data_IF_052225524722
#
_entry.id   IF_052225524722
#
_cell.length_a   1.000
_cell.length_b   1.000
_cell.length_c   1.000
_cell.angle_alpha   90.00
_cell.angle_beta   90.00
_cell.angle_gamma   90.00
#
_symmetry.space_group_name_H-M   'P 1'
#
loop_
_entity.id
_entity.type
_entity.pdbx_description
1 polymer ?
2 polymer ?
3 polymer ?
4 non-polymer ?
5 non-polymer ?
6 non-polymer ?
7 non-polymer ?
8 water ?
#
loop_
_entity_poly.entity_id
_entity_poly.type
_entity_poly.pdbx_seq_one_letter_code
_entity_poly.pdbx_strand_id
1 'polydeoxyribonucleotide' '(DC)(GS)(DC)(DT)(DA)(DG)(DT)(DC)(DG)(DT)(DC)(DA)(PST)' ?
2 'polydeoxyribonucleotide' '(DA)(SC)(DG)(DA)(DC)(DT)(DA)(DG)(DC)(GS)' ?
#
# COMPACT_ATOMS: atom_id res chain seq x y z
N UNK C 2 3.86 4.80 -3.49
CA UNK C 2 4.60 5.77 -2.68
C UNK C 2 4.39 7.19 -3.15
N UNK C 3 4.60 8.16 -2.25
CA UNK C 3 4.53 9.57 -2.61
C UNK C 3 6.00 10.01 -2.59
N UNK C 4 6.61 10.19 -3.78
CA UNK C 4 8.04 10.55 -3.89
C UNK C 4 8.41 11.73 -3.01
N UNK C 5 9.43 11.54 -2.18
CA UNK C 5 9.94 12.57 -1.28
C UNK C 5 9.18 12.87 0.00
N UNK C 6 7.97 12.30 0.20
CA UNK C 6 7.14 12.62 1.36
C UNK C 6 7.84 12.46 2.70
N UNK C 7 8.54 11.35 2.89
CA UNK C 7 9.25 11.10 4.14
C UNK C 7 10.23 12.23 4.52
N UNK C 8 11.02 12.71 3.56
CA UNK C 8 11.98 13.80 3.83
C UNK C 8 11.27 15.15 4.02
N UNK C 9 10.17 15.35 3.31
CA UNK C 9 9.40 16.60 3.45
C UNK C 9 8.84 16.75 4.88
N UNK C 10 8.36 15.64 5.47
CA UNK C 10 7.79 15.70 6.82
C UNK C 10 8.68 15.06 7.89
N UNK C 11 10.01 15.14 7.69
CA UNK C 11 11.03 14.58 8.59
C UNK C 11 10.80 14.88 10.08
N UNK C 12 10.28 16.08 10.41
CA UNK C 12 10.01 16.54 11.77
C UNK C 12 8.88 15.78 12.46
N UNK C 13 7.98 15.13 11.69
CA UNK C 13 6.92 14.30 12.28
C UNK C 13 7.43 12.85 12.51
N UNK C 14 8.67 12.52 12.12
CA UNK C 14 9.19 11.17 12.30
C UNK C 14 10.04 11.06 13.55
N UNK C 15 10.05 9.88 14.14
CA UNK C 15 10.88 9.62 15.29
C UNK C 15 11.34 8.17 15.26
N UNK C 16 12.59 7.91 15.62
CA UNK C 16 13.06 6.52 15.65
C UNK C 16 12.41 5.78 16.81
N UNK C 17 11.92 4.58 16.55
CA UNK C 17 11.29 3.77 17.57
C UNK C 17 11.83 2.34 17.46
N UNK C 18 11.49 1.52 18.45
CA UNK C 18 11.64 0.09 18.48
C UNK C 18 10.23 -0.39 18.68
N UNK C 19 9.85 -1.47 17.96
CA UNK C 19 8.49 -1.97 18.04
C UNK C 19 8.08 -2.43 19.42
N UNK C 20 8.99 -2.55 20.41
CA UNK C 20 8.63 -2.88 21.81
C UNK C 20 7.55 -1.91 22.33
N UNK C 21 7.57 -0.66 21.82
CA UNK C 21 6.63 0.41 22.10
C UNK C 21 5.17 -0.09 21.94
N UNK C 22 4.94 -1.08 21.06
CA UNK C 22 3.60 -1.62 20.82
C UNK C 22 3.31 -2.94 21.53
N UNK C 23 4.00 -3.21 22.64
CA UNK C 23 3.77 -4.42 23.43
C UNK C 23 2.36 -4.36 24.00
N UNK C 24 1.58 -5.41 23.78
CA UNK C 24 0.19 -5.44 24.21
C UNK C 24 -0.77 -4.75 23.27
N UNK C 25 -0.26 -4.20 22.14
CA UNK C 25 -1.08 -3.53 21.14
C UNK C 25 -1.19 -4.36 19.84
N UNK C 26 -2.02 -3.92 18.90
CA UNK C 26 -2.20 -4.61 17.62
C UNK C 26 -1.54 -3.79 16.50
N UNK C 27 -0.85 -4.46 15.58
CA UNK C 27 -0.16 -3.80 14.48
C UNK C 27 -0.52 -4.49 13.15
N UNK C 28 -0.90 -3.74 12.10
CA UNK C 28 -1.17 -4.36 10.80
C UNK C 28 0.05 -4.19 9.89
N UNK C 29 0.35 -5.21 9.10
CA UNK C 29 1.52 -5.24 8.24
C UNK C 29 1.15 -5.24 6.78
N UNK C 30 1.90 -4.48 5.96
CA UNK C 30 1.78 -4.43 4.51
C UNK C 30 2.70 -5.55 4.06
N UNK C 31 2.19 -6.78 4.10
CA UNK C 31 2.98 -8.00 3.91
C UNK C 31 3.66 -8.16 2.56
N UNK C 32 3.13 -7.61 1.45
CA UNK C 32 3.84 -7.74 0.17
C UNK C 32 5.24 -7.07 0.23
N UNK C 33 5.46 -6.11 1.16
CA UNK C 33 6.78 -5.49 1.32
C UNK C 33 7.78 -6.58 1.83
N UNK C 34 7.32 -7.47 2.74
CA UNK C 34 8.10 -8.54 3.34
C UNK C 34 8.28 -9.69 2.37
N UNK C 35 7.21 -10.04 1.61
CA UNK C 35 7.27 -11.07 0.57
C UNK C 35 8.28 -10.66 -0.49
N UNK C 36 8.32 -9.37 -0.84
CA UNK C 36 9.26 -8.86 -1.82
C UNK C 36 10.73 -9.08 -1.43
N UNK C 37 11.12 -8.62 -0.22
CA UNK C 37 12.47 -8.80 0.29
C UNK C 37 12.82 -10.29 0.41
N UNK C 38 11.86 -11.11 0.81
CA UNK C 38 12.05 -12.55 0.92
C UNK C 38 12.30 -13.20 -0.43
N UNK C 39 11.55 -12.78 -1.46
CA UNK C 39 11.64 -13.29 -2.82
C UNK C 39 12.95 -12.87 -3.51
N UNK C 40 13.56 -11.75 -3.09
CA UNK C 40 14.84 -11.34 -3.61
C UNK C 40 15.90 -12.35 -3.12
N UNK C 41 15.82 -12.74 -1.83
CA UNK C 41 16.77 -13.69 -1.23
C UNK C 41 16.75 -15.10 -1.87
N UNK C 42 15.73 -15.41 -2.69
CA UNK C 42 15.69 -16.68 -3.41
C UNK C 42 15.22 -16.44 -4.85
N UNK C 43 15.68 -15.34 -5.47
CA UNK C 43 15.27 -14.91 -6.81
C UNK C 43 15.74 -15.80 -7.96
N UNK C 44 16.95 -16.39 -7.88
CA UNK C 44 17.45 -17.25 -8.94
C UNK C 44 16.58 -18.51 -9.06
N UNK C 45 16.16 -19.07 -7.93
CA UNK C 45 15.28 -20.23 -7.93
C UNK C 45 13.85 -19.89 -8.39
N UNK C 46 13.30 -18.74 -7.96
CA UNK C 46 11.94 -18.33 -8.32
C UNK C 46 11.79 -18.00 -9.81
N UNK C 47 12.75 -17.29 -10.39
CA UNK C 47 12.69 -16.91 -11.80
C UNK C 47 12.81 -18.12 -12.72
N UNK C 48 13.79 -19.01 -12.47
CA UNK C 48 13.99 -20.23 -13.27
C UNK C 48 12.79 -21.19 -13.17
N UNK C 49 12.31 -21.42 -11.95
CA UNK C 49 11.16 -22.29 -11.73
C UNK C 49 11.37 -23.39 -10.72
N UNK C 50 12.52 -23.40 -10.04
CA UNK C 50 12.84 -24.41 -9.03
C UNK C 50 12.03 -24.17 -7.76
N UNK C 51 11.57 -25.22 -7.06
CA UNK C 51 10.77 -25.00 -5.83
C UNK C 51 11.58 -24.41 -4.68
N UNK C 52 11.00 -23.41 -4.02
CA UNK C 52 11.65 -22.76 -2.88
C UNK C 52 10.63 -22.21 -1.90
N UNK C 53 11.01 -22.18 -0.62
CA UNK C 53 10.20 -21.63 0.46
C UNK C 53 11.02 -20.65 1.32
N UNK C 54 12.16 -20.12 0.82
CA UNK C 54 13.03 -19.23 1.56
C UNK C 54 12.30 -17.93 1.92
N UNK C 55 11.43 -17.43 1.02
CA UNK C 55 10.64 -16.23 1.26
C UNK C 55 9.69 -16.37 2.45
N UNK C 56 9.23 -17.60 2.74
CA UNK C 56 8.33 -17.89 3.86
C UNK C 56 9.10 -17.72 5.19
N UNK C 57 10.31 -18.26 5.23
CA UNK C 57 11.18 -18.13 6.39
C UNK C 57 11.54 -16.68 6.64
N UNK C 58 11.71 -15.91 5.57
CA UNK C 58 11.98 -14.48 5.66
C UNK C 58 10.83 -13.75 6.37
N UNK C 59 9.58 -13.86 5.87
CA UNK C 59 8.40 -13.24 6.48
C UNK C 59 8.22 -13.69 7.95
N UNK C 60 8.33 -15.00 8.23
CA UNK C 60 8.18 -15.54 9.59
C UNK C 60 9.25 -15.06 10.55
N UNK C 61 10.45 -14.69 10.07
CA UNK C 61 11.48 -14.14 10.95
C UNK C 61 10.97 -12.78 11.51
N UNK C 62 10.31 -11.96 10.65
CA UNK C 62 9.75 -10.67 11.06
C UNK C 62 8.51 -10.89 11.92
N UNK C 63 7.65 -11.88 11.57
CA UNK C 63 6.45 -12.20 12.35
C UNK C 63 6.85 -12.66 13.76
N UNK C 64 7.80 -13.60 13.84
CA UNK C 64 8.31 -14.12 15.10
C UNK C 64 9.03 -13.05 15.93
N UNK C 65 9.61 -12.02 15.29
CA UNK C 65 10.24 -10.94 16.05
C UNK C 65 9.14 -10.09 16.71
N UNK C 66 8.05 -9.77 15.98
CA UNK C 66 6.94 -8.99 16.53
C UNK C 66 6.29 -9.74 17.68
N UNK C 67 6.09 -11.06 17.51
CA UNK C 67 5.48 -11.88 18.54
C UNK C 67 6.34 -11.95 19.81
N UNK C 68 7.67 -11.99 19.67
CA UNK C 68 8.58 -12.02 20.82
C UNK C 68 8.45 -10.78 21.70
N UNK C 69 8.12 -9.63 21.09
CA UNK C 69 7.96 -8.39 21.81
C UNK C 69 6.53 -8.13 22.31
N UNK C 70 5.66 -9.14 22.23
CA UNK C 70 4.27 -9.05 22.69
C UNK C 70 3.32 -8.30 21.77
N UNK C 71 3.65 -8.22 20.48
CA UNK C 71 2.81 -7.49 19.53
C UNK C 71 1.92 -8.43 18.78
N UNK C 72 0.63 -8.10 18.67
CA UNK C 72 -0.30 -8.92 17.90
C UNK C 72 -0.29 -8.42 16.45
N UNK C 73 0.38 -9.12 15.52
CA UNK C 73 0.39 -8.66 14.13
C UNK C 73 -0.78 -9.18 13.26
N UNK C 74 -1.27 -8.32 12.38
CA UNK C 74 -2.32 -8.64 11.44
C UNK C 74 -1.67 -8.49 10.09
N UNK C 75 -1.46 -9.59 9.39
CA UNK C 75 -0.84 -9.56 8.09
C UNK C 75 -1.85 -9.29 7.02
N UNK C 76 -1.74 -8.14 6.39
CA UNK C 76 -2.62 -7.78 5.29
C UNK C 76 -1.90 -8.02 3.96
N UNK C 77 -2.62 -8.54 2.96
CA UNK C 77 -2.09 -8.86 1.64
C UNK C 77 -2.88 -8.11 0.59
N UNK C 78 -2.23 -7.74 -0.51
CA UNK C 78 -2.95 -7.10 -1.62
C UNK C 78 -3.88 -8.13 -2.27
N UNK C 79 -4.99 -7.66 -2.82
CA UNK C 79 -5.93 -8.52 -3.48
C UNK C 79 -6.04 -8.24 -4.97
N UNK C 80 -7.27 -8.05 -5.45
CA UNK C 80 -7.49 -7.78 -6.85
C UNK C 80 -6.86 -6.46 -7.28
N UNK C 81 -6.56 -6.34 -8.58
CA UNK C 81 -6.00 -5.10 -9.11
C UNK C 81 -7.14 -4.15 -9.42
N UNK C 82 -7.00 -2.85 -9.15
CA UNK C 82 -8.01 -1.87 -9.50
C UNK C 82 -8.09 -1.77 -11.04
N UNK C 83 -9.29 -1.55 -11.60
CA UNK C 83 -9.42 -1.46 -13.07
C UNK C 83 -8.39 -0.56 -13.77
N UNK C 84 -8.10 0.60 -13.19
CA UNK C 84 -7.14 1.57 -13.72
C UNK C 84 -5.67 1.13 -13.62
N UNK C 85 -5.39 0.04 -12.91
CA UNK C 85 -4.04 -0.47 -12.75
C UNK C 85 -3.76 -1.75 -13.55
N UNK C 86 -4.72 -2.24 -14.34
CA UNK C 86 -4.55 -3.48 -15.10
C UNK C 86 -3.46 -3.38 -16.22
N UNK C 87 -3.37 -2.24 -16.93
CA UNK C 87 -2.32 -2.03 -17.92
C UNK C 87 -0.93 -1.94 -17.22
N UNK C 88 -0.90 -1.34 -16.04
CA UNK C 88 0.31 -1.25 -15.23
C UNK C 88 0.75 -2.65 -14.76
N UNK C 89 -0.19 -3.48 -14.25
CA UNK C 89 0.19 -4.81 -13.77
C UNK C 89 0.63 -5.72 -14.91
N UNK C 90 0.08 -5.54 -16.13
CA UNK C 90 0.52 -6.35 -17.26
C UNK C 90 1.86 -5.86 -17.79
N UNK C 91 2.07 -4.54 -17.81
CA UNK C 91 3.35 -3.94 -18.19
C UNK C 91 4.47 -4.33 -17.21
N UNK C 92 4.13 -4.56 -15.94
CA UNK C 92 5.11 -5.00 -14.96
C UNK C 92 5.51 -6.43 -15.23
N UNK C 93 4.56 -7.29 -15.63
CA UNK C 93 4.85 -8.69 -15.95
C UNK C 93 5.80 -8.80 -17.14
N UNK C 94 5.63 -7.93 -18.14
CA UNK C 94 6.43 -7.88 -19.35
C UNK C 94 7.88 -7.49 -19.03
N UNK C 95 8.08 -6.51 -18.13
CA UNK C 95 9.42 -6.09 -17.73
C UNK C 95 10.13 -7.15 -16.90
N UNK C 96 9.38 -7.87 -16.06
CA UNK C 96 9.93 -8.92 -15.23
C UNK C 96 10.34 -10.12 -16.11
N UNK C 97 9.54 -10.43 -17.15
CA UNK C 97 9.90 -11.53 -18.06
C UNK C 97 11.09 -11.15 -18.96
N UNK C 98 11.22 -9.87 -19.33
CA UNK C 98 12.37 -9.42 -20.13
C UNK C 98 13.65 -9.38 -19.28
N UNK C 99 13.52 -9.13 -17.96
CA UNK C 99 14.68 -9.15 -17.06
C UNK C 99 15.16 -10.60 -16.79
N UNK C 100 14.26 -11.59 -16.90
CA UNK C 100 14.57 -13.00 -16.76
C UNK C 100 15.42 -13.45 -17.97
N UNK C 101 15.05 -12.99 -19.17
CA UNK C 101 15.78 -13.28 -20.42
C UNK C 101 17.14 -12.59 -20.40
N UNK C 102 17.18 -11.34 -19.90
CA UNK C 102 18.42 -10.57 -19.78
C UNK C 102 19.39 -11.23 -18.78
N UNK C 103 18.84 -11.78 -17.69
CA UNK C 103 19.61 -12.48 -16.67
C UNK C 103 20.20 -13.78 -17.18
N UNK C 104 19.41 -14.52 -17.99
CA UNK C 104 19.86 -15.77 -18.62
C UNK C 104 21.03 -15.47 -19.58
N UNK C 105 20.91 -14.37 -20.34
CA UNK C 105 21.92 -13.91 -21.28
C UNK C 105 23.21 -13.55 -20.52
N UNK C 106 23.08 -12.87 -19.37
CA UNK C 106 24.20 -12.49 -18.52
C UNK C 106 24.93 -13.71 -17.94
N UNK C 107 24.19 -14.77 -17.54
CA UNK C 107 24.84 -15.98 -17.04
C UNK C 107 25.63 -16.65 -18.17
N UNK C 108 25.11 -16.61 -19.41
CA UNK C 108 25.81 -17.16 -20.58
C UNK C 108 27.10 -16.41 -20.89
N UNK C 109 27.14 -15.11 -20.61
CA UNK C 109 28.33 -14.30 -20.82
C UNK C 109 29.33 -14.32 -19.64
N UNK C 110 29.09 -15.15 -18.64
CA UNK C 110 29.95 -15.25 -17.47
C UNK C 110 29.68 -14.21 -16.40
N UNK C 111 28.75 -13.27 -16.66
CA UNK C 111 28.41 -12.20 -15.73
C UNK C 111 27.41 -12.71 -14.70
N UNK C 112 27.89 -13.53 -13.76
CA UNK C 112 27.07 -14.17 -12.72
C UNK C 112 26.50 -13.17 -11.70
N UNK C 113 27.32 -12.25 -11.21
CA UNK C 113 26.88 -11.25 -10.22
C UNK C 113 25.83 -10.33 -10.84
N UNK C 114 26.04 -9.89 -12.09
CA UNK C 114 25.05 -9.04 -12.75
C UNK C 114 23.76 -9.78 -13.04
N UNK C 115 23.87 -11.09 -13.38
CA UNK C 115 22.68 -11.91 -13.63
C UNK C 115 21.89 -12.13 -12.34
N UNK C 116 22.58 -12.36 -11.21
CA UNK C 116 21.91 -12.56 -9.92
C UNK C 116 21.12 -11.29 -9.54
N UNK C 117 21.66 -10.09 -9.82
CA UNK C 117 20.96 -8.81 -9.61
C UNK C 117 19.70 -8.76 -10.49
N UNK C 118 19.85 -9.08 -11.79
CA UNK C 118 18.78 -9.13 -12.79
C UNK C 118 17.60 -9.96 -12.32
N UNK C 119 17.88 -11.15 -11.74
CA UNK C 119 16.83 -12.05 -11.30
C UNK C 119 15.97 -11.44 -10.21
N UNK C 120 16.54 -10.57 -9.35
CA UNK C 120 15.78 -9.92 -8.30
C UNK C 120 14.71 -8.98 -8.88
N UNK C 121 14.91 -8.44 -10.09
CA UNK C 121 13.91 -7.61 -10.77
C UNK C 121 13.10 -8.43 -11.79
N UNK C 122 13.00 -9.75 -11.61
CA UNK C 122 12.29 -10.61 -12.57
C UNK C 122 11.21 -11.50 -11.90
N UNK C 123 10.88 -11.22 -10.64
CA UNK C 123 10.00 -12.04 -9.85
C UNK C 123 8.59 -11.48 -9.73
N UNK C 124 7.59 -12.35 -9.81
CA UNK C 124 6.22 -11.99 -9.59
C UNK C 124 5.80 -12.52 -8.22
N UNK C 125 5.16 -11.67 -7.40
CA UNK C 125 4.65 -12.13 -6.12
C UNK C 125 3.25 -12.62 -6.41
N UNK C 126 3.07 -13.94 -6.36
CA UNK C 126 1.79 -14.57 -6.66
C UNK C 126 0.92 -14.76 -5.40
N UNK C 127 -0.38 -15.02 -5.58
CA UNK C 127 -1.26 -15.33 -4.46
C UNK C 127 -0.83 -16.67 -3.81
N UNK C 128 -0.27 -17.60 -4.59
CA UNK C 128 0.22 -18.89 -4.09
C UNK C 128 1.40 -18.69 -3.15
N UNK C 129 2.23 -17.69 -3.38
CA UNK C 129 3.36 -17.36 -2.49
C UNK C 129 2.80 -16.73 -1.21
N UNK C 130 1.83 -15.83 -1.36
CA UNK C 130 1.17 -15.18 -0.24
C UNK C 130 0.46 -16.20 0.64
N UNK C 131 -0.24 -17.16 0.01
CA UNK C 131 -0.95 -18.19 0.73
C UNK C 131 -0.02 -19.07 1.57
N UNK C 132 1.21 -19.35 1.10
CA UNK C 132 2.18 -20.12 1.90
C UNK C 132 2.51 -19.35 3.18
N UNK C 133 2.72 -18.02 3.07
CA UNK C 133 3.00 -17.16 4.22
C UNK C 133 1.78 -17.15 5.14
N UNK C 134 0.56 -17.08 4.57
CA UNK C 134 -0.69 -17.12 5.32
C UNK C 134 -0.77 -18.38 6.17
N UNK C 135 -0.54 -19.56 5.56
CA UNK C 135 -0.58 -20.84 6.26
C UNK C 135 0.46 -20.87 7.39
N UNK C 136 1.71 -20.45 7.12
CA UNK C 136 2.78 -20.42 8.13
C UNK C 136 2.42 -19.52 9.32
N UNK C 137 1.84 -18.35 9.03
CA UNK C 137 1.42 -17.40 10.06
C UNK C 137 0.22 -17.93 10.85
N UNK C 138 -0.76 -18.53 10.16
CA UNK C 138 -1.94 -19.09 10.85
C UNK C 138 -1.62 -20.18 11.84
N UNK C 139 -0.63 -21.04 11.55
CA UNK C 139 -0.22 -22.09 12.48
C UNK C 139 0.35 -21.49 13.78
N UNK C 140 1.00 -20.31 13.68
CA UNK C 140 1.52 -19.56 14.82
C UNK C 140 0.43 -18.72 15.53
N UNK C 141 -0.84 -18.85 15.13
CA UNK C 141 -1.92 -18.07 15.71
C UNK C 141 -2.00 -16.66 15.18
N UNK C 142 -1.37 -16.38 14.02
CA UNK C 142 -1.34 -15.04 13.43
C UNK C 142 -2.47 -14.83 12.40
N UNK C 143 -3.32 -13.81 12.64
CA UNK C 143 -4.45 -13.46 11.74
C UNK C 143 -3.93 -12.88 10.42
N UNK C 144 -4.52 -13.33 9.33
CA UNK C 144 -4.21 -12.91 7.96
C UNK C 144 -5.46 -12.37 7.23
N UNK C 145 -5.28 -11.37 6.38
CA UNK C 145 -6.40 -10.76 5.67
C UNK C 145 -5.99 -10.28 4.30
N UNK C 146 -6.62 -10.83 3.26
CA UNK C 146 -6.35 -10.39 1.90
C UNK C 146 -7.35 -9.29 1.60
N UNK C 147 -6.85 -8.09 1.29
CA UNK C 147 -7.68 -6.96 0.94
C UNK C 147 -8.47 -7.27 -0.31
N UNK C 148 -9.69 -6.75 -0.45
CA UNK C 148 -10.42 -6.98 -1.71
C UNK C 148 -9.63 -6.38 -2.86
N UNK C 149 -8.99 -5.19 -2.65
CA UNK C 149 -8.19 -4.51 -3.67
C UNK C 149 -6.77 -4.20 -3.11
N UNK C 150 -6.38 -2.92 -2.92
CA UNK C 150 -5.06 -2.63 -2.37
C UNK C 150 -5.05 -2.82 -0.90
N UNK C 151 -3.95 -3.39 -0.41
CA UNK C 151 -3.68 -3.53 1.00
C UNK C 151 -3.57 -2.14 1.63
N UNK C 152 -3.14 -1.10 0.89
CA UNK C 152 -3.03 0.27 1.43
C UNK C 152 -4.37 0.72 2.04
N UNK C 153 -5.47 0.53 1.30
CA UNK C 153 -6.80 0.91 1.75
C UNK C 153 -7.23 0.03 2.93
N UNK C 154 -6.98 -1.28 2.85
CA UNK C 154 -7.35 -2.20 3.93
C UNK C 154 -6.65 -1.85 5.23
N UNK C 155 -5.33 -1.55 5.13
CA UNK C 155 -4.50 -1.15 6.28
C UNK C 155 -5.02 0.15 6.82
N UNK C 156 -5.35 1.13 5.95
CA UNK C 156 -5.90 2.42 6.41
C UNK C 156 -7.22 2.23 7.17
N UNK C 157 -8.05 1.30 6.69
CA UNK C 157 -9.30 0.93 7.33
C UNK C 157 -9.04 0.36 8.71
N UNK C 158 -8.15 -0.63 8.84
CA UNK C 158 -7.84 -1.24 10.13
C UNK C 158 -7.37 -0.25 11.18
N UNK C 159 -6.59 0.77 10.76
CA UNK C 159 -6.06 1.81 11.66
C UNK C 159 -7.14 2.84 11.98
N UNK C 160 -7.88 3.33 10.96
CA UNK C 160 -8.95 4.28 11.17
C UNK C 160 -10.06 3.72 12.05
N UNK C 161 -10.35 2.40 11.95
CA UNK C 161 -11.39 1.72 12.74
C UNK C 161 -10.98 1.46 14.21
N UNK C 162 -9.69 1.45 14.50
CA UNK C 162 -9.20 1.20 15.85
C UNK C 162 -8.74 -0.22 16.12
N UNK C 163 -8.90 -1.11 15.16
CA UNK C 163 -8.50 -2.51 15.28
C UNK C 163 -6.96 -2.59 15.42
N UNK C 164 -6.23 -1.75 14.66
CA UNK C 164 -4.79 -1.72 14.78
C UNK C 164 -4.32 -0.31 15.17
N UNK C 165 -3.24 -0.25 15.94
CA UNK C 165 -2.72 1.01 16.41
C UNK C 165 -1.61 1.56 15.55
N UNK C 166 -0.97 0.73 14.69
CA UNK C 166 0.08 1.22 13.79
C UNK C 166 0.16 0.33 12.55
N UNK C 167 0.67 0.89 11.44
CA UNK C 167 0.81 0.16 10.20
C UNK C 167 2.29 0.01 9.88
N UNK C 168 2.79 -1.21 9.69
CA UNK C 168 4.19 -1.41 9.28
C UNK C 168 4.16 -1.53 7.75
N UNK C 169 4.88 -0.66 7.07
CA UNK C 169 4.91 -0.62 5.60
C UNK C 169 6.13 0.17 5.12
N UNK C 170 6.50 0.05 3.85
CA UNK C 170 7.56 0.89 3.26
C UNK C 170 6.96 1.97 2.33
N UNK C 171 5.63 2.03 2.23
CA UNK C 171 4.86 2.91 1.37
C UNK C 171 4.28 4.14 2.10
N UNK C 172 4.72 5.35 1.73
CA UNK C 172 4.24 6.60 2.32
C UNK C 172 2.81 6.99 1.90
N UNK C 173 2.18 6.22 0.99
CA UNK C 173 0.78 6.36 0.62
C UNK C 173 -0.12 6.20 1.82
N UNK C 174 0.27 5.38 2.80
CA UNK C 174 -0.51 5.14 4.01
C UNK C 174 -0.75 6.45 4.77
N UNK C 175 0.21 7.41 4.71
CA UNK C 175 0.05 8.72 5.33
C UNK C 175 -1.05 9.49 4.58
N UNK C 176 -1.04 9.44 3.26
CA UNK C 176 -2.04 10.12 2.43
C UNK C 176 -3.46 9.55 2.66
N UNK C 177 -3.55 8.25 2.93
CA UNK C 177 -4.81 7.59 3.24
C UNK C 177 -5.35 8.02 4.63
N UNK C 178 -4.55 8.66 5.47
CA UNK C 178 -5.00 9.13 6.77
C UNK C 178 -4.70 8.22 7.94
N UNK C 179 -3.67 7.36 7.83
CA UNK C 179 -3.28 6.52 8.96
C UNK C 179 -2.66 7.39 10.01
N UNK C 180 -2.99 7.13 11.29
CA UNK C 180 -2.51 7.91 12.42
C UNK C 180 -1.05 7.59 12.73
N UNK C 181 -0.68 6.29 12.72
CA UNK C 181 0.70 5.86 13.00
C UNK C 181 1.22 4.86 11.98
N UNK C 182 2.33 5.24 11.31
CA UNK C 182 2.94 4.43 10.26
C UNK C 182 4.39 4.19 10.61
N UNK C 183 4.80 2.93 10.61
CA UNK C 183 6.18 2.53 10.90
C UNK C 183 6.86 2.13 9.62
N UNK C 184 7.78 2.98 9.17
CA UNK C 184 8.56 2.81 7.96
C UNK C 184 9.96 2.31 8.28
N UNK C 185 10.59 1.65 7.31
CA UNK C 185 11.97 1.15 7.38
C UNK C 185 12.27 0.19 8.54
N UNK C 186 11.30 -0.62 8.96
CA UNK C 186 11.52 -1.54 10.06
C UNK C 186 12.44 -2.68 9.66
N UNK C 187 13.49 -2.93 10.47
CA UNK C 187 14.44 -4.00 10.21
C UNK C 187 14.05 -5.29 10.96
N UNK C 188 14.78 -6.40 10.74
CA UNK C 188 14.44 -7.68 11.37
C UNK C 188 14.49 -7.66 12.90
N UNK C 189 15.16 -6.65 13.48
CA UNK C 189 15.29 -6.53 14.93
C UNK C 189 14.21 -5.66 15.59
N UNK C 190 13.38 -4.98 14.80
CA UNK C 190 12.32 -4.13 15.35
C UNK C 190 12.61 -2.65 15.38
N UNK C 191 13.74 -2.19 14.82
CA UNK C 191 14.07 -0.75 14.78
C UNK C 191 13.41 -0.13 13.53
N UNK C 192 12.75 1.01 13.68
CA UNK C 192 12.13 1.67 12.55
C UNK C 192 11.81 3.12 12.78
N UNK C 193 11.25 3.79 11.77
CA UNK C 193 10.90 5.21 11.80
C UNK C 193 9.39 5.34 11.88
N UNK C 194 8.88 5.91 12.96
CA UNK C 194 7.46 6.09 13.12
C UNK C 194 7.02 7.52 12.76
N UNK C 195 5.98 7.63 11.95
CA UNK C 195 5.39 8.91 11.62
C UNK C 195 4.02 8.99 12.29
N UNK C 196 3.77 10.07 13.05
CA UNK C 196 2.49 10.24 13.70
C UNK C 196 1.80 11.42 13.05
N UNK C 197 0.56 11.21 12.59
CA UNK C 197 -0.25 12.25 11.96
C UNK C 197 -0.41 13.48 12.87
N UNK C 198 -0.51 13.24 14.19
CA UNK C 198 -0.63 14.32 15.18
C UNK C 198 0.60 15.25 15.17
N UNK C 199 1.76 14.73 14.76
CA UNK C 199 2.97 15.54 14.68
C UNK C 199 3.15 16.24 13.35
N UNK C 200 2.21 16.13 12.37
CA UNK C 200 2.36 16.89 11.12
C UNK C 200 2.44 18.42 11.35
N UNK C 201 1.82 18.88 12.43
CA UNK C 201 1.90 20.28 12.86
C UNK C 201 3.31 20.71 13.24
N UNK C 202 4.19 19.77 13.59
CA UNK C 202 5.61 20.06 13.90
C UNK C 202 6.38 20.42 12.63
N UNK C 203 5.86 20.13 11.44
CA UNK C 203 6.56 20.40 10.19
C UNK C 203 6.35 21.81 9.67
N UNK C 204 7.39 22.66 9.79
CA UNK C 204 7.34 24.05 9.31
C UNK C 204 7.09 24.11 7.82
N UNK C 205 7.63 23.14 7.04
CA UNK C 205 7.40 23.13 5.59
C UNK C 205 5.93 22.94 5.18
N UNK C 206 5.12 22.28 6.03
CA UNK C 206 3.70 22.07 5.67
C UNK C 206 2.85 23.32 5.82
N UNK C 207 3.16 24.17 6.79
CA UNK C 207 2.36 25.36 7.07
C UNK C 207 1.03 24.90 7.64
N UNK C 208 -0.09 25.32 7.03
CA UNK C 208 -1.40 24.82 7.47
C UNK C 208 -1.81 23.51 6.76
N UNK C 209 -0.97 22.97 5.87
CA UNK C 209 -1.29 21.74 5.12
C UNK C 209 -1.04 20.50 5.99
N UNK C 210 -1.74 20.42 7.13
CA UNK C 210 -1.63 19.31 8.07
C UNK C 210 -2.96 18.60 8.32
N UNK C 211 -4.09 19.11 7.77
CA UNK C 211 -5.37 18.41 7.93
C UNK C 211 -5.40 17.20 6.97
N UNK C 212 -6.23 16.19 7.24
CA UNK C 212 -6.27 14.99 6.39
C UNK C 212 -6.58 15.31 4.93
N UNK C 213 -7.60 16.15 4.70
CA UNK C 213 -8.02 16.59 3.38
C UNK C 213 -6.90 17.29 2.63
N UNK C 214 -6.30 18.35 3.22
CA UNK C 214 -5.24 19.13 2.59
C UNK C 214 -3.97 18.33 2.37
N UNK C 215 -3.60 17.50 3.33
CA UNK C 215 -2.41 16.65 3.21
C UNK C 215 -2.59 15.65 1.99
N UNK C 216 -3.77 15.02 1.89
CA UNK C 216 -4.06 14.12 0.79
C UNK C 216 -3.95 14.85 -0.56
N UNK C 217 -4.55 16.07 -0.65
CA UNK C 217 -4.51 16.89 -1.85
C UNK C 217 -3.08 17.18 -2.28
N UNK C 218 -2.20 17.49 -1.30
CA UNK C 218 -0.79 17.78 -1.51
C UNK C 218 -0.07 16.58 -2.08
N UNK C 219 -0.28 15.41 -1.46
CA UNK C 219 0.30 14.15 -1.94
C UNK C 219 -0.15 13.85 -3.37
N UNK C 220 -1.42 14.07 -3.71
CA UNK C 220 -1.90 13.84 -5.08
C UNK C 220 -1.24 14.80 -6.06
N UNK C 221 -1.28 16.11 -5.76
CA UNK C 221 -0.69 17.15 -6.62
C UNK C 221 0.79 16.92 -6.87
N UNK C 222 1.49 16.37 -5.88
CA UNK C 222 2.92 16.11 -6.00
C UNK C 222 3.27 14.91 -6.90
N UNK C 223 2.29 14.05 -7.20
CA UNK C 223 2.49 12.84 -7.98
C UNK C 223 2.25 11.67 -7.06
N UNK C 224 1.27 10.84 -7.38
CA UNK C 224 0.87 9.72 -6.56
C UNK C 224 0.68 8.49 -7.43
N UNK C 225 0.48 7.34 -6.81
CA UNK C 225 0.27 6.10 -7.54
C UNK C 225 -0.97 6.16 -8.46
N UNK C 226 -1.95 7.06 -8.22
CA UNK C 226 -3.13 7.15 -9.10
C UNK C 226 -3.08 8.24 -10.13
N UNK C 227 -2.09 9.15 -10.05
CA UNK C 227 -2.00 10.27 -10.95
C UNK C 227 -0.60 10.92 -10.88
N UNK C 228 0.12 10.92 -12.01
CA UNK C 228 1.40 11.63 -12.11
C UNK C 228 1.13 13.12 -11.98
N UNK C 229 2.14 13.86 -11.52
CA UNK C 229 1.99 15.28 -11.36
C UNK C 229 2.06 16.01 -12.70
N UNK C 230 1.67 17.28 -12.70
CA UNK C 230 1.93 18.18 -13.81
C UNK C 230 3.47 18.41 -13.78
N UNK C 231 4.11 18.60 -14.95
CA UNK C 231 5.55 18.83 -15.00
C UNK C 231 5.95 20.05 -14.18
N UNK C 232 6.98 19.88 -13.37
CA UNK C 232 7.45 20.96 -12.51
C UNK C 232 6.78 21.02 -11.16
N UNK C 233 5.89 20.04 -10.85
CA UNK C 233 5.23 20.02 -9.56
C UNK C 233 5.69 18.84 -8.71
N UNK C 234 6.22 19.18 -7.54
CA UNK C 234 6.64 18.25 -6.49
C UNK C 234 5.98 18.61 -5.17
N UNK C 235 6.44 18.05 -4.04
CA UNK C 235 5.83 18.39 -2.75
C UNK C 235 5.98 19.86 -2.35
N UNK C 236 7.15 20.49 -2.58
CA UNK C 236 7.31 21.89 -2.19
C UNK C 236 6.31 22.81 -2.91
N UNK C 237 6.14 22.64 -4.22
CA UNK C 237 5.18 23.46 -4.97
C UNK C 237 3.71 23.04 -4.74
N UNK C 238 3.41 21.75 -4.53
CA UNK C 238 2.03 21.29 -4.23
C UNK C 238 1.61 21.92 -2.87
N UNK C 239 2.50 21.85 -1.89
CA UNK C 239 2.28 22.42 -0.59
C UNK C 239 2.14 23.95 -0.69
N UNK C 240 3.02 24.60 -1.47
CA UNK C 240 2.96 26.06 -1.67
C UNK C 240 1.61 26.49 -2.26
N UNK C 241 1.10 25.74 -3.25
CA UNK C 241 -0.19 26.00 -3.86
C UNK C 241 -1.31 25.92 -2.83
N UNK C 242 -1.35 24.86 -2.01
CA UNK C 242 -2.39 24.70 -1.01
C UNK C 242 -2.27 25.72 0.15
N UNK C 243 -1.05 26.17 0.46
CA UNK C 243 -0.82 27.19 1.50
C UNK C 243 -1.38 28.53 1.06
N UNK C 244 -1.03 28.98 -0.17
CA UNK C 244 -1.47 30.26 -0.75
C UNK C 244 -2.93 30.34 -1.12
N UNK C 245 -3.59 29.20 -1.40
CA UNK C 245 -4.99 29.20 -1.83
C UNK C 245 -6.01 29.24 -0.69
N UNK C 246 -6.95 30.18 -0.76
CA UNK C 246 -8.01 30.29 0.25
C UNK C 246 -9.29 30.08 -0.53
N UNK C 247 -9.78 28.84 -0.52
CA UNK C 247 -10.93 28.38 -1.28
C UNK C 247 -11.15 26.92 -0.86
N UNK C 248 -12.40 26.50 -0.57
CA UNK C 248 -12.61 25.09 -0.18
C UNK C 248 -12.54 24.15 -1.39
N UNK C 249 -12.94 24.65 -2.58
CA UNK C 249 -12.98 23.92 -3.82
C UNK C 249 -11.58 23.67 -4.42
N UNK C 250 -11.11 22.43 -4.34
CA UNK C 250 -9.80 22.06 -4.87
C UNK C 250 -9.73 22.15 -6.42
N UNK C 251 -10.86 21.94 -7.11
CA UNK C 251 -10.92 22.01 -8.57
C UNK C 251 -10.58 23.43 -9.09
N UNK C 252 -11.10 24.47 -8.44
CA UNK C 252 -10.78 25.85 -8.81
C UNK C 252 -9.31 26.17 -8.52
N UNK C 253 -8.80 25.70 -7.37
CA UNK C 253 -7.39 25.90 -7.03
C UNK C 253 -6.45 25.30 -8.09
N UNK C 254 -6.70 24.04 -8.50
CA UNK C 254 -5.87 23.36 -9.49
C UNK C 254 -5.84 24.07 -10.85
N UNK C 255 -6.96 24.61 -11.31
CA UNK C 255 -7.00 25.35 -12.58
C UNK C 255 -6.07 26.58 -12.54
N UNK C 256 -6.00 27.23 -11.38
CA UNK C 256 -5.20 28.42 -11.09
C UNK C 256 -3.78 28.10 -10.62
N UNK C 257 -3.34 26.81 -10.64
CA UNK C 257 -2.04 26.38 -10.14
C UNK C 257 -0.86 27.22 -10.66
N UNK C 258 -0.80 27.46 -11.97
CA UNK C 258 0.27 28.23 -12.59
C UNK C 258 0.36 29.65 -12.06
N UNK C 259 -0.78 30.25 -11.71
CA UNK C 259 -0.80 31.60 -11.16
C UNK C 259 -0.15 31.64 -9.75
N UNK C 260 -0.52 30.69 -8.86
CA UNK C 260 0.01 30.67 -7.49
C UNK C 260 1.52 30.48 -7.49
N UNK C 261 2.05 29.69 -8.43
CA UNK C 261 3.50 29.41 -8.47
C UNK C 261 4.33 30.28 -9.40
N UNK C 262 3.68 31.16 -10.17
CA UNK C 262 4.33 31.99 -11.18
C UNK C 262 5.02 31.11 -12.23
N UNK C 263 4.27 30.09 -12.69
CA UNK C 263 4.70 29.12 -13.70
C UNK C 263 3.70 29.10 -14.87
N UNK C 264 4.16 28.67 -16.05
CA UNK C 264 3.35 28.59 -17.25
C UNK C 264 2.67 27.22 -17.26
N UNK C 265 1.53 27.13 -16.56
CA UNK C 265 0.82 25.87 -16.46
C UNK C 265 -0.59 25.93 -17.01
N UNK C 266 -0.80 25.23 -18.10
CA UNK C 266 -2.10 25.05 -18.70
C UNK C 266 -2.56 23.71 -18.15
N UNK C 267 -3.65 23.70 -17.35
CA UNK C 267 -4.12 22.44 -16.76
C UNK C 267 -5.04 21.70 -17.71
N UNK C 268 -4.62 20.50 -18.16
CA UNK C 268 -5.45 19.71 -19.07
C UNK C 268 -6.77 19.25 -18.46
N UNK C 269 -7.74 18.91 -19.34
CA UNK C 269 -9.06 18.44 -18.95
C UNK C 269 -8.94 17.11 -18.20
N UNK C 270 -8.09 16.20 -18.73
CA UNK C 270 -7.87 14.88 -18.12
C UNK C 270 -7.18 14.95 -16.75
N UNK C 271 -6.44 16.05 -16.48
CA UNK C 271 -5.81 16.23 -15.19
C UNK C 271 -6.85 16.44 -14.09
N UNK C 272 -7.80 17.36 -14.30
CA UNK C 272 -8.86 17.63 -13.32
C UNK C 272 -9.66 16.33 -13.03
N UNK C 273 -10.04 15.61 -14.07
CA UNK C 273 -10.79 14.37 -13.92
C UNK C 273 -9.97 13.27 -13.23
N UNK C 274 -8.69 13.18 -13.55
CA UNK C 274 -7.80 12.22 -12.91
C UNK C 274 -7.57 12.57 -11.44
N UNK C 275 -7.59 13.86 -11.08
CA UNK C 275 -7.41 14.31 -9.72
C UNK C 275 -8.60 13.89 -8.88
N UNK C 276 -9.81 14.16 -9.37
CA UNK C 276 -11.05 13.77 -8.70
C UNK C 276 -11.09 12.24 -8.55
N UNK C 277 -10.67 11.49 -9.58
CA UNK C 277 -10.60 10.04 -9.49
C UNK C 277 -9.61 9.58 -8.42
N UNK C 278 -8.43 10.20 -8.37
CA UNK C 278 -7.40 9.82 -7.38
C UNK C 278 -7.89 10.13 -5.97
N UNK C 279 -8.54 11.28 -5.79
CA UNK C 279 -9.08 11.68 -4.51
C UNK C 279 -10.15 10.66 -4.06
N UNK C 280 -11.05 10.29 -4.97
CA UNK C 280 -12.10 9.29 -4.74
C UNK C 280 -11.54 7.90 -4.45
N UNK C 281 -10.37 7.57 -4.99
CA UNK C 281 -9.75 6.29 -4.73
C UNK C 281 -9.19 6.25 -3.32
N UNK C 282 -8.50 7.33 -2.86
CA UNK C 282 -8.02 7.37 -1.48
C UNK C 282 -9.20 7.35 -0.48
N UNK C 283 -10.35 7.91 -0.87
CA UNK C 283 -11.52 8.00 0.01
C UNK C 283 -12.45 6.82 0.02
N UNK C 284 -12.77 6.26 -1.16
CA UNK C 284 -13.85 5.28 -1.25
C UNK C 284 -13.48 3.93 -1.73
N UNK C 285 -12.17 3.63 -1.85
CA UNK C 285 -11.74 2.30 -2.26
C UNK C 285 -12.31 1.23 -1.33
N UNK C 286 -12.84 0.15 -1.92
CA UNK C 286 -13.43 -0.95 -1.17
C UNK C 286 -12.42 -1.70 -0.34
N UNK C 287 -12.85 -1.98 0.90
CA UNK C 287 -12.14 -2.67 1.96
C UNK C 287 -13.13 -3.67 2.56
N UNK C 288 -12.64 -4.59 3.36
CA UNK C 288 -13.44 -5.61 3.99
C UNK C 288 -13.47 -5.41 5.48
N UNK C 289 -14.66 -5.31 6.07
CA UNK C 289 -14.82 -5.19 7.52
C UNK C 289 -14.79 -6.65 7.92
N UNK C 290 -13.75 -7.13 8.62
CA UNK C 290 -13.69 -8.56 8.94
C UNK C 290 -14.53 -8.98 10.13
N UNK C 291 -15.03 -8.03 10.91
CA UNK C 291 -15.83 -8.37 12.08
C UNK C 291 -17.23 -8.65 11.62
N UNK C 292 -17.83 -7.71 10.89
CA UNK C 292 -19.15 -7.88 10.29
C UNK C 292 -19.13 -8.72 8.98
N UNK C 293 -17.92 -8.96 8.43
CA UNK C 293 -17.69 -9.72 7.19
C UNK C 293 -18.46 -9.12 6.03
N UNK C 294 -18.20 -7.84 5.76
CA UNK C 294 -18.89 -7.10 4.71
C UNK C 294 -17.90 -6.24 3.88
N UNK C 295 -18.17 -6.11 2.57
CA UNK C 295 -17.38 -5.28 1.67
C UNK C 295 -17.92 -3.85 1.70
N UNK C 296 -17.11 -2.88 2.17
CA UNK C 296 -17.57 -1.49 2.32
C UNK C 296 -16.57 -0.47 1.77
N UNK C 297 -17.00 0.78 1.47
CA UNK C 297 -16.02 1.80 1.07
C UNK C 297 -15.27 2.26 2.33
N UNK C 298 -14.00 2.65 2.14
CA UNK C 298 -13.12 3.10 3.19
C UNK C 298 -13.76 4.19 4.05
N UNK C 299 -14.36 5.17 3.40
CA UNK C 299 -15.09 6.22 4.10
C UNK C 299 -16.52 6.20 3.57
N UNK C 300 -17.50 6.67 4.35
CA UNK C 300 -18.88 6.72 3.85
C UNK C 300 -18.96 7.77 2.76
N UNK C 301 -19.77 7.53 1.75
CA UNK C 301 -19.93 8.45 0.63
C UNK C 301 -20.34 9.88 1.09
N UNK C 302 -19.77 10.91 0.47
CA UNK C 302 -20.08 12.29 0.82
C UNK C 302 -20.91 12.98 -0.27
N UNK C 303 -21.41 14.20 0.00
CA UNK C 303 -22.30 14.94 -0.87
C UNK C 303 -21.91 15.05 -2.34
N UNK C 304 -20.65 15.40 -2.65
CA UNK C 304 -20.23 15.61 -4.05
C UNK C 304 -19.94 14.34 -4.88
N UNK C 305 -20.26 13.12 -4.40
CA UNK C 305 -20.03 11.90 -5.20
C UNK C 305 -21.29 11.05 -5.39
N UNK C 306 -21.27 10.12 -6.38
CA UNK C 306 -22.31 9.15 -6.72
C UNK C 306 -21.63 7.78 -6.84
N UNK C 307 -21.96 6.84 -5.92
CA UNK C 307 -21.32 5.50 -5.94
C UNK C 307 -21.30 4.75 -7.27
N UNK C 308 -22.28 5.00 -8.14
CA UNK C 308 -22.33 4.30 -9.42
C UNK C 308 -21.24 4.76 -10.41
N UNK C 309 -20.63 5.94 -10.18
CA UNK C 309 -19.53 6.39 -11.03
C UNK C 309 -18.16 5.82 -10.60
N UNK C 310 -18.08 5.16 -9.43
CA UNK C 310 -16.83 4.77 -8.76
C UNK C 310 -16.34 3.33 -8.96
N UNK C 311 -16.54 2.76 -10.15
CA UNK C 311 -16.04 1.41 -10.46
C UNK C 311 -14.48 1.38 -10.40
N UNK C 312 -13.82 2.51 -10.72
CA UNK C 312 -12.35 2.61 -10.68
C UNK C 312 -11.77 2.44 -9.24
N UNK C 313 -12.60 2.65 -8.21
CA UNK C 313 -12.25 2.47 -6.80
C UNK C 313 -12.53 1.03 -6.29
N UNK C 314 -12.94 0.13 -7.18
CA UNK C 314 -13.24 -1.25 -6.84
C UNK C 314 -14.68 -1.65 -7.05
N UNK C 315 -14.90 -2.79 -7.71
CA UNK C 315 -16.27 -3.26 -7.94
C UNK C 315 -16.72 -4.07 -6.75
N UNK C 316 -17.99 -3.93 -6.38
CA UNK C 316 -18.55 -4.76 -5.32
C UNK C 316 -18.69 -6.21 -5.83
N UNK C 317 -18.57 -7.15 -4.93
CA UNK C 317 -18.82 -8.56 -5.16
C UNK C 317 -19.64 -8.99 -3.93
N UNK C 318 -20.30 -10.16 -4.01
CA UNK C 318 -21.09 -10.65 -2.89
C UNK C 318 -20.22 -10.81 -1.62
N UNK C 319 -20.77 -10.52 -0.43
CA UNK C 319 -20.01 -10.61 0.82
C UNK C 319 -19.34 -11.94 1.03
N UNK C 320 -19.99 -13.02 0.57
CA UNK C 320 -19.43 -14.37 0.71
C UNK C 320 -18.18 -14.53 -0.17
N UNK C 321 -18.14 -13.87 -1.33
CA UNK C 321 -16.99 -13.89 -2.22
C UNK C 321 -15.86 -13.03 -1.59
N UNK C 322 -16.24 -11.87 -1.03
CA UNK C 322 -15.28 -11.00 -0.35
C UNK C 322 -14.65 -11.71 0.85
N UNK C 323 -15.44 -12.53 1.57
CA UNK C 323 -14.93 -13.30 2.70
C UNK C 323 -13.96 -14.41 2.23
N UNK C 324 -14.28 -15.14 1.14
CA UNK C 324 -13.36 -16.17 0.65
C UNK C 324 -12.02 -15.55 0.18
N UNK C 325 -12.09 -14.33 -0.38
CA UNK C 325 -10.88 -13.61 -0.80
C UNK C 325 -10.08 -13.22 0.45
N UNK C 326 -10.74 -12.56 1.43
CA UNK C 326 -10.12 -12.14 2.71
C UNK C 326 -9.40 -13.25 3.45
N UNK C 327 -9.97 -14.46 3.49
CA UNK C 327 -9.33 -15.59 4.21
C UNK C 327 -8.13 -16.18 3.46
N UNK C 328 -7.94 -15.82 2.20
CA UNK C 328 -6.89 -16.44 1.39
C UNK C 328 -7.37 -17.67 0.63
N UNK C 329 -8.67 -18.07 0.79
CA UNK C 329 -9.19 -19.26 0.12
C UNK C 329 -9.38 -19.11 -1.35
N UNK C 330 -9.62 -17.88 -1.82
CA UNK C 330 -9.88 -17.67 -3.24
C UNK C 330 -8.74 -16.96 -3.93
N UNK C 331 -8.17 -17.60 -4.94
CA UNK C 331 -7.07 -17.05 -5.71
C UNK C 331 -7.46 -15.73 -6.36
N UNK C 332 -6.68 -14.69 -6.08
CA UNK C 332 -6.90 -13.36 -6.57
C UNK C 332 -6.77 -13.21 -8.11
N UNK C 333 -6.04 -14.09 -8.76
CA UNK C 333 -5.83 -14.02 -10.22
C UNK C 333 -6.79 -14.89 -11.02
N UNK C 334 -7.05 -16.10 -10.52
CA UNK C 334 -7.91 -17.04 -11.24
C UNK C 334 -9.34 -17.11 -10.74
N UNK C 335 -9.55 -16.75 -9.46
CA UNK C 335 -10.82 -16.84 -8.72
C UNK C 335 -11.12 -18.30 -8.30
N UNK C 336 -10.15 -19.24 -8.43
CA UNK C 336 -10.31 -20.61 -8.01
C UNK C 336 -10.19 -20.75 -6.50
N UNK C 337 -10.97 -21.68 -5.91
CA UNK C 337 -10.87 -21.94 -4.49
C UNK C 337 -9.67 -22.86 -4.28
N UNK C 338 -8.61 -22.32 -3.69
CA UNK C 338 -7.38 -23.05 -3.43
C UNK C 338 -7.28 -23.58 -1.99
N UNK C 339 -8.19 -23.17 -1.10
CA UNK C 339 -8.15 -23.60 0.30
C UNK C 339 -9.55 -23.60 0.89
N UNK C 340 -9.71 -24.19 2.08
CA UNK C 340 -11.02 -24.35 2.72
C UNK C 340 -11.05 -23.85 4.17
N UNK C 341 -10.13 -22.95 4.54
CA UNK C 341 -10.06 -22.40 5.89
C UNK C 341 -11.38 -21.73 6.30
N UNK C 342 -11.85 -22.05 7.51
CA UNK C 342 -13.08 -21.46 8.02
C UNK C 342 -12.78 -21.05 9.44
N UNK C 343 -12.83 -19.74 9.74
CA UNK C 343 -12.51 -19.28 11.09
C UNK C 343 -13.48 -19.75 12.18
N UNK C 344 -14.73 -20.05 11.80
CA UNK C 344 -15.75 -20.52 12.75
C UNK C 344 -15.42 -21.90 13.32
N UNK C 345 -15.17 -22.89 12.44
CA UNK C 345 -14.82 -24.23 12.91
C UNK C 345 -13.32 -24.31 13.22
N UNK C 346 -12.92 -23.76 14.37
CA UNK C 346 -11.52 -23.75 14.80
C UNK C 346 -11.41 -23.74 16.33
N UNK C 355 -10.02 -11.81 14.83
CA UNK C 355 -10.20 -10.77 13.82
C UNK C 355 -11.53 -10.96 13.10
N UNK C 356 -11.85 -12.20 12.75
CA UNK C 356 -13.10 -12.50 12.05
C UNK C 356 -14.29 -12.76 13.02
N UNK C 357 -14.02 -12.86 14.34
CA UNK C 357 -15.04 -13.09 15.36
C UNK C 357 -15.94 -11.87 15.52
#
# INVERSE_FOLDING_TARGET
MGIQGLLQFIKEASEPIHVRKYKGQVVAVDTYCWLHKGAIACAEKLAKGEPTDRYVGFCMKFVNMLLSHGIKPILVFDGCTLPSKKEVERSRRERRQANLLKGKQLLREGKVSEARECFTRSINITHAMAHKVIKAARSQGVDCLVAPYEADAQLAYLNKAGIVQAIITEDSDLLAFGCKKVILKMDQFGNGLEIDQARLGMCRQLGDVFTEEKFRYMCILSGCDYLSSLRGIGLAKACKVLRLANNPDIVKVIKKIGHYLKMNITVPEDYINGFIRANNTFLYQLVFDPIKRKLIPLNAYEDDVDPETLSYAGQYVDDSIALQIALGNKDINTFEQIDDYNPDTAMPAHSRENLYFQ
#
